data_IF_768661348242
#
_entry.id   IF_768661348242
#
_cell.length_a   1.000
_cell.length_b   1.000
_cell.length_c   1.000
_cell.angle_alpha   90.00
_cell.angle_beta   90.00
_cell.angle_gamma   90.00
#
_symmetry.space_group_name_H-M   'P 1'
#
loop_
_entity.id
_entity.type
_entity.pdbx_description
1 polymer ?
#
# COMPACT_ATOMS: atom_id res chain seq x y z
N UNK A 1 -7.73 3.41 -26.14
CA UNK A 1 -6.68 3.28 -25.80
C UNK A 1 -7.16 1.83 -25.66
N UNK A 2 -6.62 0.18 -25.84
CA UNK A 2 -7.52 -1.36 -25.72
C UNK A 2 -6.30 -1.56 -24.65
N UNK A 3 -6.80 -1.26 -23.00
CA UNK A 3 -5.84 -2.22 -22.13
C UNK A 3 -5.51 -3.28 -22.59
N UNK A 4 -4.40 -3.77 -23.07
CA UNK A 4 -3.62 -5.08 -22.95
C UNK A 4 -3.87 -5.58 -21.22
N UNK A 5 -4.34 -6.77 -21.07
CA UNK A 5 -4.58 -7.34 -20.22
C UNK A 5 -3.40 -8.87 -20.24
N UNK A 6 -1.98 -8.66 -20.21
CA UNK A 6 -1.40 -10.03 -20.04
C UNK A 6 -1.97 -10.69 -19.01
N UNK A 7 -2.35 -12.54 -19.31
CA UNK A 7 -2.69 -13.52 -18.32
C UNK A 7 -2.34 -13.38 -17.29
N UNK A 8 -2.78 -13.25 -16.27
CA UNK A 8 -2.50 -13.11 -14.94
C UNK A 8 -1.21 -14.94 -14.84
N UNK A 9 -0.39 -14.74 -14.98
CA UNK A 9 0.74 -15.99 -14.34
C UNK A 9 0.11 -16.92 -12.87
N UNK A 10 0.40 -18.05 -12.92
CA UNK A 10 -0.02 -18.86 -11.58
C UNK A 10 0.77 -18.58 -10.77
N UNK A 11 1.90 -18.18 -10.88
CA UNK A 11 3.06 -17.68 -9.89
C UNK A 11 3.17 -16.48 -9.53
N UNK A 12 2.13 -15.48 -10.07
CA UNK A 12 2.08 -13.84 -9.63
C UNK A 12 2.15 -13.89 -8.11
N UNK A 13 1.50 -14.61 -7.35
CA UNK A 13 1.20 -14.26 -5.89
C UNK A 13 2.53 -14.53 -5.43
N UNK A 14 3.55 -15.89 -5.70
CA UNK A 14 4.58 -16.02 -5.15
C UNK A 14 5.70 -15.07 -5.44
N UNK A 15 5.69 -14.17 -6.86
CA UNK A 15 6.83 -13.26 -7.25
C UNK A 15 6.22 -12.26 -7.02
N UNK A 16 4.73 -11.73 -6.57
CA UNK A 16 4.69 -10.45 -5.74
C UNK A 16 5.00 -10.51 -4.41
N UNK A 17 4.86 -11.77 -3.62
CA UNK A 17 5.06 -12.01 -2.10
C UNK A 17 6.70 -11.70 -1.86
N UNK A 18 7.20 -12.37 -2.87
CA UNK A 18 9.08 -11.98 -2.73
C UNK A 18 9.79 -10.87 -3.13
N UNK A 19 8.55 -9.57 -4.02
CA UNK A 19 9.18 -8.80 -4.04
C UNK A 19 9.77 -7.61 -2.90
N UNK A 20 10.61 -7.05 -3.04
CA UNK A 20 11.25 -6.19 -1.39
C UNK A 20 10.61 -4.35 -2.18
N UNK A 21 9.93 -4.31 -1.20
CA UNK A 21 9.81 -2.67 -1.18
C UNK A 21 10.17 -2.00 0.02
N UNK A 22 10.00 -0.63 0.11
CA UNK A 22 10.34 0.11 1.02
C UNK A 22 9.29 0.52 2.20
N UNK A 23 9.81 0.69 3.65
CA UNK A 23 8.26 1.57 4.29
C UNK A 23 8.78 3.18 4.35
N UNK A 24 8.31 4.03 4.79
CA UNK A 24 8.31 5.68 4.55
C UNK A 24 9.23 5.92 5.48
N UNK A 25 10.41 5.45 6.56
CA UNK A 25 11.12 4.88 6.95
C UNK A 25 12.50 4.79 6.12
N UNK A 26 12.38 4.20 5.05
CA UNK A 26 13.39 3.77 3.76
C UNK A 26 13.92 2.21 4.19
N UNK A 27 13.05 1.49 5.39
CA UNK A 27 13.84 0.00 5.59
C UNK A 27 13.13 -0.99 4.83
N UNK A 28 13.83 -1.99 3.74
CA UNK A 28 13.29 -2.60 3.12
C UNK A 28 12.47 -3.91 3.54
N UNK A 29 11.65 -4.06 3.09
CA UNK A 29 10.04 -4.98 3.66
C UNK A 29 9.38 -5.97 2.26
N UNK A 30 9.75 -7.17 2.15
CA UNK A 30 9.16 -8.35 1.80
C UNK A 30 7.81 -7.90 1.37
N UNK A 31 7.32 -8.12 0.13
CA UNK A 31 5.43 -7.74 0.49
C UNK A 31 4.66 -8.51 1.06
N UNK A 32 5.44 -9.90 0.76
CA UNK A 32 4.22 -10.37 1.96
C UNK A 32 4.34 -10.37 3.73
N UNK A 33 5.03 -9.75 4.06
CA UNK A 33 5.11 -9.40 5.17
C UNK A 33 4.71 -8.18 6.12
N UNK A 34 3.77 -7.52 4.58
CA UNK A 34 3.17 -6.73 4.80
C UNK A 34 1.87 -6.93 5.82
N UNK A 35 1.55 -8.14 5.99
CA UNK A 35 0.11 -8.43 6.55
C UNK A 35 0.35 -10.24 7.21
N UNK A 36 -0.19 -9.90 7.91
CA UNK A 36 -0.43 -12.11 8.19
C UNK A 36 -0.64 -12.85 7.59
N UNK A 37 -0.51 -13.57 6.73
CA UNK A 37 -0.42 -14.38 5.39
C UNK A 37 -1.25 -15.65 5.79
N UNK A 38 -1.06 -15.92 6.82
CA UNK A 38 -2.17 -16.56 8.11
C UNK A 38 -3.54 -16.25 8.27
N UNK A 39 -3.58 -15.23 9.09
CA UNK A 39 -4.94 -14.58 9.28
C UNK A 39 -5.99 -14.00 8.55
N UNK A 40 -5.72 -13.36 7.39
CA UNK A 40 -5.87 -12.39 6.72
C UNK A 40 -6.52 -12.21 5.07
N UNK A 41 -7.34 -11.47 4.87
CA UNK A 41 -7.32 -10.83 3.26
C UNK A 41 -6.85 -9.34 3.59
N UNK A 42 -6.14 -9.41 2.72
CA UNK A 42 -5.64 -7.77 2.21
C UNK A 42 -5.87 -6.97 1.05
N UNK A 43 -6.21 -5.84 1.54
CA UNK A 43 -6.72 -4.24 0.68
C UNK A 43 -5.77 -4.01 0.42
N UNK A 44 -4.85 -4.24 -0.98
CA UNK A 44 -3.51 -3.77 -1.48
C UNK A 44 -3.94 -1.95 -2.85
N UNK A 45 -4.16 -1.13 -2.01
CA UNK A 45 -4.18 0.14 -2.51
C UNK A 45 -3.31 0.80 -3.15
N UNK A 46 -2.47 0.58 -4.56
CA UNK A 46 -1.91 1.08 -5.71
C UNK A 46 -2.07 2.88 -5.81
N UNK A 47 -1.40 3.36 -5.34
CA UNK A 47 -0.65 5.16 -5.60
C UNK A 47 -0.27 5.64 -6.30
N UNK A 48 -0.91 6.28 -7.89
CA UNK A 48 -0.14 6.61 -8.91
C UNK A 48 1.01 7.12 -8.54
N UNK A 49 1.50 8.08 -7.64
CA UNK A 49 2.53 8.66 -6.91
C UNK A 49 2.43 9.72 -5.56
N UNK A 50 3.51 9.56 -5.08
CA UNK A 50 2.90 10.50 -3.57
C UNK A 50 3.04 12.30 -3.90
N UNK A 51 2.34 13.08 -3.92
CA UNK A 51 2.16 14.75 -4.20
C UNK A 51 1.10 14.64 -5.66
N UNK A 52 0.11 13.65 -5.94
CA UNK A 52 -0.70 13.99 -6.84
C UNK A 52 -2.18 14.00 -5.90
N UNK A 53 -2.63 15.12 -6.47
CA UNK A 53 -4.67 15.25 -5.82
C UNK A 53 -4.88 14.01 -5.49
N UNK A 54 -5.17 13.45 -6.89
CA UNK A 54 -6.03 12.26 -6.87
C UNK A 54 -5.49 11.18 -5.84
N UNK A 55 -4.43 11.02 -5.66
CA UNK A 55 -3.69 10.42 -4.30
C UNK A 55 -4.05 10.96 -3.43
N UNK A 56 -4.01 11.83 -2.84
CA UNK A 56 -4.02 12.61 -1.68
C UNK A 56 -5.67 12.16 -1.26
N UNK A 57 -6.93 12.59 -1.82
CA UNK A 57 -7.98 12.20 -1.96
C UNK A 57 -8.14 10.64 -1.88
N UNK A 58 -7.08 9.85 -2.54
CA UNK A 58 -7.80 8.32 -2.09
C UNK A 58 -6.89 8.28 -0.96
N UNK A 59 -5.87 8.44 -0.47
CA UNK A 59 -5.61 8.40 0.66
C UNK A 59 -6.18 8.97 2.16
N UNK A 60 -7.07 9.96 1.98
CA UNK A 60 -8.00 10.70 2.58
C UNK A 60 -9.09 9.36 3.06
N UNK A 61 -9.44 9.16 1.93
CA UNK A 61 -10.72 7.90 2.02
C UNK A 61 -10.18 6.52 2.32
N UNK A 62 -9.14 6.11 1.93
CA UNK A 62 -8.85 5.07 2.91
C UNK A 62 -8.78 5.51 4.22
N UNK A 63 -7.93 6.44 4.36
CA UNK A 63 -7.75 6.60 6.39
C UNK A 63 -9.48 6.55 6.74
N UNK A 64 -10.52 7.25 6.49
CA UNK A 64 -11.62 7.36 6.67
C UNK A 64 -12.24 5.70 6.81
N UNK A 65 -12.07 5.20 5.87
CA UNK A 65 -12.76 3.65 5.96
C UNK A 65 -12.02 2.63 6.35
N UNK A 66 -10.47 2.72 6.97
CA UNK A 66 -9.78 1.97 7.51
C UNK A 66 -10.30 1.27 8.49
N UNK A 67 -10.96 2.18 9.76
CA UNK A 67 -11.96 1.15 10.94
C UNK A 67 -12.68 0.13 10.32
N UNK A 68 -13.71 0.32 9.09
CA UNK A 68 -14.47 -0.53 8.00
C UNK A 68 -13.97 -2.30 7.88
N UNK A 69 -12.60 -1.86 7.40
CA UNK A 69 -11.81 -3.21 6.92
C UNK A 69 -11.02 -3.60 8.25
N UNK A 70 -10.76 -3.16 9.09
CA UNK A 70 -10.48 -3.88 10.36
C UNK A 70 -11.27 -4.39 11.18
N UNK A 71 -12.77 -3.76 11.20
CA UNK A 71 -13.86 -4.59 11.71
C UNK A 71 -14.08 -6.00 10.71
N UNK A 72 -13.70 -5.77 9.77
CA UNK A 72 -13.72 -6.93 8.59
C UNK A 72 -12.86 -7.80 9.21
N UNK A 73 -11.35 -7.84 9.74
CA UNK A 73 -10.91 -8.73 9.97
C UNK A 73 -9.61 -8.30 8.06
N UNK A 74 -9.50 -7.22 7.96
CA UNK A 74 -8.75 -6.86 6.20
C UNK A 74 -8.01 -6.22 6.93
N UNK A 75 -7.05 -6.49 6.34
CA UNK A 75 -5.90 -5.68 6.43
C UNK A 75 -5.80 -4.19 5.06
N UNK A 76 -5.51 -3.33 5.41
CA UNK A 76 -5.85 -2.24 4.38
C UNK A 76 -4.01 -2.08 4.04
N UNK A 77 -3.55 -1.78 3.07
CA UNK A 77 -2.05 -1.51 2.54
C UNK A 77 -2.44 0.03 1.27
N UNK A 78 -1.36 0.65 1.66
CA UNK A 78 -1.18 1.55 0.57
C UNK A 78 -0.01 1.84 0.28
N UNK A 79 0.03 1.00 -1.55
CA UNK A 79 1.45 1.26 -1.83
C UNK A 79 1.64 2.22 -2.91
N UNK A 80 2.58 3.29 -2.71
CA UNK A 80 2.96 4.32 -3.79
C UNK A 80 4.06 4.29 -4.52
N UNK A 81 4.20 4.89 -6.13
CA UNK A 81 5.38 5.25 -6.59
C UNK A 81 6.26 6.22 -6.20
N UNK A 82 7.57 6.01 -5.73
CA UNK A 82 8.45 7.59 -5.32
C UNK A 82 9.29 7.44 -3.97
N UNK A 83 9.30 8.20 -2.83
CA UNK A 83 10.62 8.10 -2.18
C UNK A 83 10.19 8.40 -1.03
N UNK A 84 10.41 7.27 0.13
CA UNK A 84 10.54 7.04 1.30
C UNK A 84 10.02 8.51 2.38
N UNK A 85 11.03 9.81 1.64
CA UNK A 85 10.31 10.96 1.77
C UNK A 85 9.47 12.05 1.61
N UNK A 86 8.73 11.39 0.61
CA UNK A 86 7.62 11.62 -0.32
C UNK A 86 6.02 11.38 0.32
N UNK A 87 6.43 9.96 0.80
CA UNK A 87 5.52 8.75 1.84
C UNK A 87 5.68 9.21 3.11
N UNK A 88 6.82 9.77 3.71
CA UNK A 88 6.64 10.59 5.46
C UNK A 88 6.25 11.89 5.09
N UNK A 89 6.33 12.28 3.98
CA UNK A 89 5.66 14.18 3.70
C UNK A 89 3.89 13.85 3.66
N UNK A 90 4.01 12.62 2.52
CA UNK A 90 2.53 12.33 2.77
C UNK A 90 1.44 11.99 4.44
N UNK A 91 2.17 11.13 5.15
CA UNK A 91 1.72 10.67 6.63
C UNK A 91 1.54 11.88 7.67
N UNK A 92 2.27 12.81 7.13
CA UNK A 92 2.89 14.01 7.95
C UNK A 92 1.66 14.85 7.72
N UNK A 93 1.27 15.05 6.68
CA UNK A 93 0.35 15.77 5.78
C UNK A 93 -1.14 15.58 6.24
N UNK A 94 -1.35 14.34 6.49
CA UNK A 94 -2.34 13.55 6.41
C UNK A 94 -2.75 13.39 8.06
N UNK A 95 -1.85 13.63 8.76
CA UNK A 95 -1.71 13.34 10.18
C UNK A 95 -2.30 11.35 10.23
N UNK A 96 -1.41 11.10 9.68
CA UNK A 96 -1.81 9.28 9.58
C UNK A 96 -0.01 8.61 10.27
N UNK A 97 -0.30 7.65 11.31
CA UNK A 97 0.70 7.59 11.92
C UNK A 97 1.11 6.59 10.96
N UNK A 98 2.48 6.72 10.42
CA UNK A 98 3.28 5.31 9.84
C UNK A 98 2.86 3.63 10.03
N UNK A 99 3.23 3.71 11.14
CA UNK A 99 3.10 2.28 11.86
C UNK A 99 1.70 1.87 11.73
N UNK A 100 0.64 2.79 11.63
CA UNK A 100 -0.50 2.22 11.53
C UNK A 100 -1.22 2.03 10.04
N UNK A 101 -0.49 3.19 9.70
CA UNK A 101 -1.07 2.88 7.95
C UNK A 101 0.26 3.29 7.21
N UNK A 102 0.92 1.96 6.97
CA UNK A 102 2.08 2.38 6.13
C UNK A 102 1.81 2.64 4.64
N UNK A 103 2.73 3.81 4.04
CA UNK A 103 2.97 3.48 3.09
C UNK A 103 3.96 3.47 2.69
N UNK A 104 4.27 2.02 2.09
CA UNK A 104 5.49 1.24 1.43
C UNK A 104 5.25 1.98 -0.10
N UNK A 105 6.89 1.96 -0.73
CA UNK A 105 7.09 3.12 -1.37
C UNK A 105 7.76 1.81 -2.85
N UNK A 106 7.29 1.93 -3.97
CA UNK A 106 7.79 1.30 -5.09
C UNK A 106 9.12 1.90 -5.44
#
# INVERSE_FOLDING_TARGET
>A
MRASTSPVSPNISEILGDATIFTATGDPVMFKDLWDQTEGIAVVALLRHFGCICCWELASTLKEWRPKFDAAGVKLVAVGVGTPDKARMLAERMNIDPAEFPFPVL
#
